data_IF_074335829583
#
_entry.id   IF_074335829583
#
_cell.length_a   1.000
_cell.length_b   1.000
_cell.length_c   1.000
_cell.angle_alpha   90.00
_cell.angle_beta   90.00
_cell.angle_gamma   90.00
#
_symmetry.space_group_name_H-M   'P 1'
#
loop_
_entity.id
_entity.type
_entity.pdbx_description
1 polymer ?
#
# COMPACT_ATOMS: atom_id res chain seq x y z
N UNK A 1 -26.32 7.94 -3.33
CA UNK A 1 -25.24 6.76 -2.57
C UNK A 1 -24.57 6.02 -3.88
N UNK A 2 -23.53 6.61 -4.98
CA UNK A 2 -22.57 6.67 -5.52
C UNK A 2 -21.12 7.63 -5.42
N UNK A 3 -20.75 8.47 -4.31
CA UNK A 3 -19.80 9.40 -4.16
C UNK A 3 -18.62 8.53 -3.83
N UNK A 4 -18.18 7.29 -3.04
CA UNK A 4 -17.59 6.96 -2.11
C UNK A 4 -16.42 5.85 -2.98
N UNK A 5 -16.77 5.08 -4.35
CA UNK A 5 -15.77 3.94 -4.25
C UNK A 5 -15.04 4.95 -5.87
N UNK A 6 -15.09 6.28 -6.44
CA UNK A 6 -14.17 6.37 -7.51
C UNK A 6 -12.94 7.33 -6.82
N UNK A 7 -12.51 7.06 -5.67
CA UNK A 7 -11.39 7.52 -4.84
C UNK A 7 -10.33 6.33 -5.16
N UNK A 8 -10.57 4.87 -5.47
CA UNK A 8 -9.94 4.13 -4.89
C UNK A 8 -8.54 3.96 -6.95
N UNK A 9 -8.84 5.06 -7.62
CA UNK A 9 -8.05 4.34 -8.46
C UNK A 9 -7.10 5.54 -9.19
N UNK A 10 -5.88 5.61 -7.86
CA UNK A 10 -4.89 6.58 -7.89
C UNK A 10 -3.26 5.71 -8.69
N UNK A 11 -3.93 5.07 -9.19
CA UNK A 11 -2.51 3.72 -9.53
C UNK A 11 -2.69 4.15 -11.29
N UNK A 12 -3.46 5.31 -11.51
CA UNK A 12 -3.27 4.89 -12.84
C UNK A 12 -2.83 6.49 -13.81
N UNK A 13 -2.79 7.20 -13.38
CA UNK A 13 -2.12 8.80 -13.96
C UNK A 13 -0.42 8.82 -13.48
N UNK A 14 0.04 8.50 -14.21
CA UNK A 14 1.40 9.03 -14.35
C UNK A 14 2.62 8.10 -14.88
N UNK A 15 2.78 6.76 -14.55
CA UNK A 15 4.32 6.20 -14.90
C UNK A 15 3.50 5.26 -16.08
N UNK A 16 3.01 4.85 -16.79
CA UNK A 16 2.45 4.05 -17.57
C UNK A 16 2.80 4.58 -19.21
N UNK A 17 3.72 5.38 -19.36
CA UNK A 17 4.03 6.08 -21.25
C UNK A 17 5.64 5.89 -20.92
N UNK A 18 6.85 5.61 -20.21
CA UNK A 18 7.96 6.49 -20.02
C UNK A 18 8.79 4.72 -20.46
N UNK A 19 8.37 3.33 -20.01
CA UNK A 19 9.72 2.91 -19.31
C UNK A 19 9.96 1.76 -20.70
N UNK A 20 8.57 1.61 -21.83
CA UNK A 20 9.08 1.02 -23.23
C UNK A 20 9.62 1.89 -24.37
N UNK A 21 8.93 2.93 -24.66
CA UNK A 21 9.72 4.10 -25.47
C UNK A 21 11.19 4.30 -24.52
N UNK A 22 11.15 4.38 -23.67
CA UNK A 22 12.45 5.12 -23.23
C UNK A 22 13.69 4.16 -23.19
N UNK A 23 13.45 2.70 -22.85
CA UNK A 23 14.50 1.24 -23.05
C UNK A 23 14.75 1.17 -24.70
N UNK A 24 13.49 0.98 -25.81
CA UNK A 24 13.69 1.50 -26.92
C UNK A 24 15.00 2.06 -27.46
N UNK A 25 14.79 3.20 -27.13
CA UNK A 25 15.68 4.16 -27.16
C UNK A 25 16.80 5.09 -26.64
N UNK A 26 17.36 3.76 -25.75
CA UNK A 26 18.41 3.80 -25.28
C UNK A 26 19.03 2.84 -24.82
N UNK A 27 18.86 1.78 -26.30
CA UNK A 27 19.85 0.52 -26.07
C UNK A 27 21.24 0.99 -26.22
N UNK A 28 21.53 1.82 -26.69
CA UNK A 28 23.04 2.42 -26.93
C UNK A 28 23.61 2.58 -25.49
N UNK A 29 23.21 2.93 -24.57
CA UNK A 29 23.36 2.99 -22.52
C UNK A 29 24.04 1.43 -21.95
N UNK A 30 25.01 1.55 -21.63
CA UNK A 30 25.63 0.72 -20.54
C UNK A 30 23.82 0.07 -19.79
N UNK A 31 23.93 -0.89 -18.74
CA UNK A 31 22.90 -1.18 -18.46
C UNK A 31 22.95 -0.23 -16.92
N UNK A 32 24.44 0.18 -16.73
CA UNK A 32 24.50 0.61 -15.35
C UNK A 32 24.32 2.34 -15.80
N UNK A 33 24.62 2.88 -16.92
CA UNK A 33 24.22 4.14 -16.93
C UNK A 33 22.66 4.47 -17.30
N UNK A 34 21.89 3.04 -17.72
CA UNK A 34 20.34 3.81 -17.38
C UNK A 34 19.38 3.52 -16.19
N UNK A 35 20.42 2.29 -15.36
CA UNK A 35 19.80 1.91 -14.06
C UNK A 35 20.11 4.03 -13.55
N UNK A 36 21.21 4.12 -13.66
CA UNK A 36 21.90 5.78 -12.70
C UNK A 36 20.92 6.42 -13.21
N UNK A 37 20.16 6.65 -14.72
CA UNK A 37 19.83 7.24 -14.79
C UNK A 37 18.09 7.35 -14.83
N UNK A 38 17.65 6.13 -14.52
CA UNK A 38 16.05 5.82 -13.97
C UNK A 38 16.25 6.31 -12.54
N UNK A 39 17.39 5.89 -11.75
CA UNK A 39 17.36 6.07 -10.51
C UNK A 39 17.41 7.76 -10.01
N UNK A 40 17.96 8.26 -11.11
CA UNK A 40 18.29 9.72 -10.95
C UNK A 40 16.76 10.46 -11.12
N UNK A 41 15.73 9.72 -11.86
CA UNK A 41 14.63 10.87 -12.43
C UNK A 41 13.74 10.47 -11.65
N UNK A 42 13.32 9.53 -10.90
CA UNK A 42 12.28 8.97 -10.07
C UNK A 42 12.83 9.35 -8.54
N UNK A 43 12.08 9.85 -7.81
CA UNK A 43 12.42 10.05 -6.38
C UNK A 43 11.82 8.52 -5.68
N UNK A 44 12.64 7.80 -5.83
CA UNK A 44 12.22 6.64 -5.73
C UNK A 44 12.68 6.42 -4.72
N UNK A 45 13.01 6.35 -3.16
CA UNK A 45 13.32 5.74 -2.23
C UNK A 45 14.55 4.46 -3.07
N UNK A 46 15.77 4.96 -2.80
CA UNK A 46 16.82 4.01 -3.46
C UNK A 46 16.70 2.59 -2.68
N UNK A 47 16.31 2.77 -1.43
CA UNK A 47 16.19 1.48 -0.97
C UNK A 47 14.91 0.57 -1.02
N UNK A 48 13.79 0.64 -1.62
CA UNK A 48 13.04 0.23 -2.25
C UNK A 48 13.07 -0.84 -3.38
N UNK A 49 14.00 -0.13 -4.11
CA UNK A 49 14.17 -0.04 -5.75
C UNK A 49 14.91 -1.18 -5.45
N UNK A 50 16.15 -1.32 -4.81
CA UNK A 50 16.93 -2.22 -4.30
C UNK A 50 16.89 -3.50 -3.79
N UNK A 51 15.36 -3.07 -2.47
CA UNK A 51 14.54 -4.40 -2.03
C UNK A 51 14.02 -5.13 -3.05
N UNK A 52 13.34 -4.41 -3.68
CA UNK A 52 12.46 -4.92 -4.70
C UNK A 52 13.38 -5.88 -5.59
N UNK A 53 14.43 -5.48 -6.01
CA UNK A 53 15.70 -5.69 -7.09
C UNK A 53 16.04 -7.36 -6.30
N UNK A 54 16.25 -6.97 -5.01
CA UNK A 54 17.00 -8.14 -4.00
C UNK A 54 15.81 -9.53 -3.84
N UNK A 55 14.35 -8.76 -3.46
CA UNK A 55 13.43 -10.02 -2.90
C UNK A 55 13.26 -10.81 -4.01
N UNK A 56 12.52 -9.66 -5.61
CA UNK A 56 12.77 -10.29 -6.96
C UNK A 56 13.74 -11.45 -7.54
N UNK A 57 15.12 -10.89 -7.98
CA UNK A 57 16.44 -11.94 -7.70
C UNK A 57 16.28 -13.29 -7.19
N UNK A 58 15.77 -13.60 -5.84
CA UNK A 58 16.33 -14.42 -4.68
C UNK A 58 15.26 -15.11 -5.42
N UNK A 59 13.47 -15.01 -5.33
CA UNK A 59 12.39 -15.68 -5.85
C UNK A 59 12.58 -16.05 -7.19
N UNK A 60 13.48 -15.65 -8.25
CA UNK A 60 12.95 -15.86 -9.39
C UNK A 60 13.92 -17.35 -9.55
N UNK A 61 15.49 -17.20 -8.60
CA UNK A 61 15.98 -18.29 -8.41
C UNK A 61 15.53 -19.74 -8.58
N UNK A 62 14.70 -20.00 -7.58
CA UNK A 62 13.48 -21.07 -7.13
C UNK A 62 12.45 -21.15 -8.44
N UNK A 63 11.84 -20.18 -9.05
CA UNK A 63 11.22 -20.59 -10.28
C UNK A 63 11.51 -20.79 -11.68
N UNK A 64 12.96 -20.46 -11.56
CA UNK A 64 13.59 -20.98 -13.05
C UNK A 64 14.11 -22.56 -13.02
N UNK A 65 14.62 -23.48 -11.49
CA UNK A 65 14.62 -24.39 -11.69
C UNK A 65 13.21 -25.20 -11.51
N UNK A 66 12.40 -24.63 -11.71
CA UNK A 66 10.80 -25.42 -11.66
C UNK A 66 10.73 -25.62 -13.11
N UNK A 67 10.99 -24.81 -13.60
CA UNK A 67 10.66 -24.11 -15.38
C UNK A 67 11.29 -24.36 -16.16
N UNK A 68 12.49 -24.63 -15.94
CA UNK A 68 13.32 -25.16 -17.54
C UNK A 68 13.08 -24.13 -18.41
N UNK A 69 13.79 -22.63 -18.18
CA UNK A 69 13.75 -21.29 -18.77
C UNK A 69 12.70 -20.78 -19.35
N UNK A 70 11.43 -21.24 -19.03
CA UNK A 70 10.07 -21.12 -20.04
C UNK A 70 9.34 -20.36 -18.75
N UNK A 71 9.75 -19.23 -17.84
CA UNK A 71 8.90 -18.37 -16.86
C UNK A 71 7.85 -17.81 -17.03
N UNK A 72 7.30 -17.39 -18.05
CA UNK A 72 6.18 -17.05 -18.68
C UNK A 72 5.04 -17.83 -18.15
N UNK A 73 5.08 -19.05 -18.69
CA UNK A 73 3.98 -20.08 -18.04
C UNK A 73 4.19 -20.16 -16.67
N UNK A 74 4.90 -19.96 -15.89
CA UNK A 74 4.96 -20.06 -14.59
C UNK A 74 4.44 -19.12 -13.42
N UNK A 75 4.53 -17.77 -14.61
CA UNK A 75 3.93 -16.59 -13.70
C UNK A 75 3.19 -15.25 -14.92
N UNK A 76 2.05 -15.68 -15.04
CA UNK A 76 1.20 -14.94 -15.77
C UNK A 76 1.07 -13.49 -15.39
N UNK A 77 1.63 -13.00 -16.25
CA UNK A 77 1.81 -11.37 -15.88
C UNK A 77 0.95 -10.52 -16.68
N UNK A 78 -0.29 -10.32 -16.84
CA UNK A 78 -0.93 -9.87 -18.19
C UNK A 78 -1.08 -8.50 -18.32
N UNK A 79 -0.75 -7.74 -16.82
CA UNK A 79 -1.01 -6.50 -16.90
C UNK A 79 -0.25 -5.39 -17.42
N UNK A 80 -0.12 -4.35 -17.43
CA UNK A 80 0.65 -3.24 -18.64
C UNK A 80 1.92 -2.79 -17.27
N UNK A 81 1.59 -2.49 -16.11
CA UNK A 81 2.71 -2.48 -15.02
C UNK A 81 3.32 -3.43 -14.87
N UNK A 82 3.15 -4.66 -14.89
CA UNK A 82 3.86 -6.03 -14.90
C UNK A 82 5.44 -5.54 -16.02
N UNK A 83 5.15 -5.17 -17.33
CA UNK A 83 6.31 -4.92 -17.83
C UNK A 83 7.81 -5.00 -17.78
N UNK A 84 7.68 -4.05 -16.51
CA UNK A 84 8.99 -3.88 -16.12
C UNK A 84 9.79 -5.13 -15.44
N UNK A 85 8.72 -5.81 -14.61
CA UNK A 85 9.07 -7.14 -13.77
C UNK A 85 9.29 -8.13 -15.43
N UNK A 86 8.48 -8.26 -16.73
CA UNK A 86 8.99 -8.97 -17.77
C UNK A 86 10.46 -8.73 -18.34
N UNK A 87 10.40 -7.07 -18.40
CA UNK A 87 11.97 -6.27 -18.77
C UNK A 87 12.83 -6.62 -18.14
N UNK A 88 13.02 -6.72 -16.77
CA UNK A 88 14.05 -7.38 -15.70
C UNK A 88 14.51 -8.69 -16.12
N UNK A 89 13.52 -9.71 -15.65
CA UNK A 89 13.76 -10.86 -16.27
C UNK A 89 14.04 -11.46 -17.51
N UNK A 90 13.70 -10.61 -18.48
CA UNK A 90 14.24 -10.52 -19.56
C UNK A 90 15.99 -10.39 -20.01
N UNK A 91 16.07 -9.16 -19.25
CA UNK A 91 18.01 -8.78 -19.34
C UNK A 91 18.64 -9.98 -18.35
N UNK A 92 17.80 -10.48 -17.23
CA UNK A 92 18.84 -11.02 -16.43
C UNK A 92 18.76 -12.67 -17.24
N UNK A 93 17.82 -12.81 -18.34
CA UNK A 93 18.52 -14.18 -18.92
C UNK A 93 19.37 -13.67 -19.88
N UNK A 94 19.39 -12.58 -20.63
CA UNK A 94 20.05 -12.53 -21.37
C UNK A 94 21.53 -11.52 -21.00
N UNK A 95 21.67 -11.29 -20.66
CA UNK A 95 22.86 -10.85 -19.80
C UNK A 95 23.68 -11.05 -18.61
N UNK A 96 22.55 -11.81 -17.66
CA UNK A 96 23.28 -12.29 -16.43
C UNK A 96 23.23 -14.26 -16.22
N UNK A 97 22.92 -14.57 -17.54
CA UNK A 97 22.86 -15.72 -18.00
C UNK A 97 21.31 -16.36 -17.12
N UNK A 98 20.51 -15.76 -16.17
CA UNK A 98 19.46 -16.06 -15.43
C UNK A 98 19.56 -16.37 -14.09
N UNK A 99 20.93 -15.95 -13.60
CA UNK A 99 21.08 -16.21 -12.77
C UNK A 99 21.91 -14.70 -12.16
N UNK A 100 22.17 -14.44 -10.68
CA UNK A 100 22.98 -13.90 -9.87
C UNK A 100 23.86 -14.14 -9.38
N UNK A 101 25.23 -14.06 -9.89
CA UNK A 101 26.20 -14.43 -9.02
C UNK A 101 26.76 -14.25 -8.53
N UNK A 102 26.42 -14.04 -6.63
CA UNK A 102 26.40 -12.92 -5.57
C UNK A 102 28.19 -13.30 -5.19
N UNK A 103 29.12 -13.88 -6.21
CA UNK A 103 30.40 -13.91 -5.76
C UNK A 103 30.57 -14.41 -4.73
N UNK A 104 29.99 -15.27 -4.08
CA UNK A 104 30.31 -16.07 -2.83
C UNK A 104 30.60 -14.99 -1.19
N UNK A 105 29.67 -13.57 -1.91
CA UNK A 105 29.63 -12.77 -0.78
C UNK A 105 28.46 -13.32 -0.01
N UNK A 106 27.59 -14.05 -0.24
CA UNK A 106 26.27 -14.29 0.52
C UNK A 106 26.31 -15.76 1.20
N UNK A 107 25.92 -15.40 2.55
CA UNK A 107 25.91 -17.33 3.06
C UNK A 107 24.90 -17.67 3.08
N UNK A 108 23.59 -17.02 2.51
CA UNK A 108 22.47 -17.58 2.30
C UNK A 108 21.19 -17.28 3.25
N UNK A 109 22.00 -16.86 4.87
CA UNK A 109 21.13 -16.68 5.36
C UNK A 109 20.76 -15.37 5.71
N UNK A 110 19.47 -15.49 5.40
CA UNK A 110 18.70 -14.01 5.64
C UNK A 110 18.47 -13.24 6.96
N UNK A 111 18.80 -12.13 7.38
CA UNK A 111 18.53 -11.45 8.69
C UNK A 111 16.95 -11.82 8.89
N UNK A 112 16.79 -12.08 10.05
CA UNK A 112 15.65 -12.64 10.65
C UNK A 112 14.51 -11.73 9.95
N UNK A 113 13.57 -12.15 9.38
CA UNK A 113 12.60 -11.30 8.76
C UNK A 113 11.14 -10.99 10.02
N UNK A 114 11.58 -9.51 10.09
CA UNK A 114 10.84 -8.34 11.08
C UNK A 114 9.09 -9.03 10.80
N UNK A 115 8.40 -8.61 11.66
CA UNK A 115 7.24 -8.82 12.47
C UNK A 115 6.41 -8.36 11.11
N UNK A 116 5.43 -9.14 10.72
CA UNK A 116 4.31 -9.09 9.75
C UNK A 116 3.93 -7.86 9.92
N UNK A 117 3.64 -6.80 11.38
CA UNK A 117 3.07 -5.84 11.26
C UNK A 117 3.96 -5.12 10.65
N UNK A 118 5.25 -4.94 11.21
CA UNK A 118 6.54 -3.89 10.44
C UNK A 118 6.25 -4.32 8.74
N UNK A 119 6.44 -5.31 8.41
CA UNK A 119 6.38 -5.28 6.93
C UNK A 119 5.25 -5.17 6.22
N UNK A 120 3.91 -5.37 6.41
CA UNK A 120 2.74 -4.83 5.98
C UNK A 120 2.03 -3.45 6.60
N UNK A 121 2.96 -2.83 7.12
CA UNK A 121 2.53 -1.08 7.30
C UNK A 121 2.34 -0.61 5.98
N UNK A 122 1.21 -0.25 6.09
CA UNK A 122 0.71 0.78 5.17
C UNK A 122 0.93 2.30 5.24
N UNK A 123 0.80 2.55 6.30
CA UNK A 123 1.07 3.88 7.22
C UNK A 123 2.29 4.57 6.48
N UNK A 124 3.66 3.88 6.64
CA UNK A 124 5.08 4.53 7.28
C UNK A 124 5.06 4.55 5.66
N UNK A 125 4.67 3.24 4.93
CA UNK A 125 5.88 3.06 3.48
C UNK A 125 4.82 3.47 2.62
N UNK A 126 3.55 3.88 2.67
CA UNK A 126 2.83 4.99 1.42
C UNK A 126 1.88 6.29 2.15
N UNK A 127 1.12 5.83 3.31
CA UNK A 127 0.39 7.12 3.36
C UNK A 127 1.46 7.99 3.82
N UNK A 128 1.94 8.10 5.01
CA UNK A 128 2.80 9.40 4.73
C UNK A 128 3.09 10.20 3.71
N UNK A 129 3.46 9.31 2.82
CA UNK A 129 4.62 9.73 1.60
C UNK A 129 3.32 10.09 0.53
N UNK A 130 2.11 9.91 0.69
CA UNK A 130 0.97 10.19 -0.68
C UNK A 130 -0.12 11.19 0.15
N UNK A 131 0.14 12.50 -0.81
CA UNK A 131 -0.62 13.39 -0.73
C UNK A 131 -2.12 13.46 -0.54
N UNK A 132 -2.91 12.84 -1.21
CA UNK A 132 -4.19 12.62 -1.26
C UNK A 132 -4.71 11.51 -0.29
N UNK A 133 -3.62 10.46 0.04
CA UNK A 133 -3.81 9.08 0.96
C UNK A 133 -4.04 9.66 2.30
N UNK A 134 -2.48 10.59 3.05
CA UNK A 134 -2.63 11.75 4.09
C UNK A 134 -3.53 12.59 4.54
N UNK A 135 -4.20 13.16 3.59
CA UNK A 135 -5.28 13.83 3.00
C UNK A 135 -6.66 13.18 4.13
N UNK A 136 -6.84 11.97 3.40
CA UNK A 136 -7.88 11.58 3.73
C UNK A 136 -7.70 10.89 5.26
N UNK A 137 -6.58 10.09 5.47
CA UNK A 137 -6.44 9.72 6.90
C UNK A 137 -6.67 10.91 7.77
N UNK A 138 -5.79 11.83 7.61
CA UNK A 138 -6.00 12.94 8.65
C UNK A 138 -7.19 13.50 8.80
N UNK A 139 -8.42 13.43 7.85
CA UNK A 139 -10.04 13.79 7.84
C UNK A 139 -10.71 13.00 8.45
N UNK A 140 -10.50 11.80 8.26
CA UNK A 140 -10.92 10.55 8.80
C UNK A 140 -10.77 10.51 10.46
N UNK A 141 -9.75 11.63 10.99
CA UNK A 141 -9.43 10.97 12.32
C UNK A 141 -10.01 12.19 13.03
N UNK A 142 -9.82 13.73 12.76
CA UNK A 142 -10.78 14.71 12.59
C UNK A 142 -12.28 14.10 12.66
N UNK A 143 -12.85 13.38 12.05
CA UNK A 143 -14.17 13.02 11.52
C UNK A 143 -14.94 11.98 13.10
N UNK A 144 -14.01 11.46 13.68
CA UNK A 144 -13.84 10.08 14.43
C UNK A 144 -13.68 11.05 15.93
N UNK A 145 -12.82 11.64 16.03
CA UNK A 145 -12.84 12.96 17.34
C UNK A 145 -14.11 13.62 17.35
N UNK A 146 -14.86 14.17 16.44
CA UNK A 146 -15.39 14.89 16.04
C UNK A 146 -17.13 14.12 16.75
N UNK A 147 -17.19 12.60 16.34
CA UNK A 147 -17.69 12.07 16.50
C UNK A 147 -18.14 12.03 18.23
N UNK A 148 -16.99 11.56 18.69
CA UNK A 148 -16.95 10.97 20.27
C UNK A 148 -16.90 12.83 21.04
N UNK A 149 -16.58 13.77 20.46
CA UNK A 149 -17.02 15.23 21.22
C UNK A 149 -18.67 15.20 21.09
N UNK A 150 -19.02 14.56 20.27
CA UNK A 150 -21.12 15.21 19.57
C UNK A 150 -21.40 13.98 20.78
N UNK A 151 -20.70 13.02 20.84
CA UNK A 151 -21.36 11.68 22.19
C UNK A 151 -20.90 12.05 23.09
N UNK A 152 -20.13 12.60 23.84
CA UNK A 152 -20.35 13.06 24.89
C UNK A 152 -20.98 14.30 25.34
N UNK A 153 -20.87 15.76 24.39
CA UNK A 153 -21.68 16.48 24.79
C UNK A 153 -23.17 16.43 24.74
N UNK A 154 -23.34 15.62 23.77
CA UNK A 154 -24.92 14.73 23.53
C UNK A 154 -25.48 14.62 25.22
N UNK A 155 -24.56 13.21 25.79
CA UNK A 155 -24.84 13.05 27.35
C UNK A 155 -24.87 14.37 28.11
N UNK A 156 -23.92 14.80 28.14
CA UNK A 156 -23.46 16.34 29.16
C UNK A 156 -25.10 17.03 28.86
N UNK A 157 -25.59 17.42 27.80
CA UNK A 157 -26.82 17.93 27.71
C UNK A 157 -27.87 17.64 28.93
N UNK A 158 -27.95 16.27 28.25
CA UNK A 158 -29.27 15.87 28.49
C UNK A 158 -28.88 15.68 30.63
N UNK A 159 -27.71 15.53 30.69
CA UNK A 159 -27.34 14.97 32.41
C UNK A 159 -27.96 16.42 33.27
N UNK A 160 -27.72 18.22 32.25
CA UNK A 160 -27.99 19.28 33.25
C UNK A 160 -29.06 19.23 33.03
N UNK A 161 -29.92 19.06 31.86
CA UNK A 161 -31.39 19.91 31.78
C UNK A 161 -32.03 19.12 32.93
N UNK A 162 -33.00 19.96 33.28
CA UNK A 162 -33.97 19.72 33.97
C UNK A 162 -35.42 19.10 34.05
N UNK A 163 -35.76 18.42 34.74
CA UNK A 163 -37.19 17.22 34.26
C UNK A 163 -37.92 18.45 33.62
N UNK A 164 -38.85 18.31 32.95
CA UNK A 164 -39.79 19.06 32.09
C UNK A 164 -39.28 20.20 31.43
N UNK A 165 -38.08 20.62 30.93
CA UNK A 165 -37.80 21.58 30.28
C UNK A 165 -37.53 20.60 28.60
N UNK A 166 -37.24 19.31 28.53
CA UNK A 166 -37.23 18.53 27.09
C UNK A 166 -38.43 17.81 27.08
N UNK A 167 -39.29 17.82 26.10
CA UNK A 167 -40.00 16.76 25.55
C UNK A 167 -39.18 15.14 25.83
N UNK A 168 -39.82 14.44 26.18
CA UNK A 168 -39.16 13.34 26.04
C UNK A 168 -38.99 12.83 24.48
N UNK A 169 -39.70 13.06 23.39
CA UNK A 169 -38.90 12.57 22.39
C UNK A 169 -37.62 12.94 22.41
N UNK A 170 -37.15 14.33 22.76
CA UNK A 170 -35.89 15.32 22.34
C UNK A 170 -35.07 14.12 23.20
N UNK A 171 -35.26 14.29 24.62
CA UNK A 171 -34.27 13.27 25.46
C UNK A 171 -33.71 12.45 25.01
N UNK A 172 -35.17 11.53 24.45
CA UNK A 172 -34.58 9.87 23.55
C UNK A 172 -33.86 10.71 22.60
N UNK A 173 -33.96 11.41 21.79
CA UNK A 173 -33.56 11.53 20.26
C UNK A 173 -31.60 11.97 20.76
N UNK A 174 -31.27 12.71 21.72
CA UNK A 174 -30.86 12.69 21.98
C UNK A 174 -29.72 11.75 22.38
N UNK A 175 -30.15 11.33 23.26
CA UNK A 175 -29.49 10.03 23.78
C UNK A 175 -29.15 8.66 22.67
N UNK A 176 -30.22 8.52 21.38
CA UNK A 176 -29.94 7.94 20.49
C UNK A 176 -29.15 8.49 19.48
N UNK A 177 -28.52 9.92 19.56
CA UNK A 177 -27.49 10.34 18.70
C UNK A 177 -26.11 10.19 19.57
N UNK A 178 -26.14 10.57 20.89
CA UNK A 178 -24.89 10.17 21.52
C UNK A 178 -24.57 8.63 21.29
N UNK A 179 -25.16 7.52 21.36
CA UNK A 179 -24.92 6.02 21.22
C UNK A 179 -24.77 6.11 20.03
N UNK A 180 -25.42 6.69 18.70
CA UNK A 180 -24.68 6.48 17.36
C UNK A 180 -23.56 7.22 16.96
N UNK A 181 -23.05 8.18 17.48
CA UNK A 181 -22.01 9.03 17.17
C UNK A 181 -21.20 8.12 17.55
N UNK A 182 -20.87 7.61 19.50
CA UNK A 182 -20.28 6.37 19.68
C UNK A 182 -19.64 5.61 18.90
N UNK A 183 -20.69 4.55 18.34
CA UNK A 183 -20.82 3.34 17.90
C UNK A 183 -20.19 3.87 16.30
N UNK A 184 -20.51 4.86 15.91
CA UNK A 184 -19.94 5.37 14.44
C UNK A 184 -18.29 5.46 14.52
N UNK A 185 -17.92 6.28 15.75
CA UNK A 185 -16.27 6.42 16.17
C UNK A 185 -15.86 5.17 16.43
N UNK A 186 -16.27 4.14 17.05
CA UNK A 186 -15.31 3.06 17.44
C UNK A 186 -15.19 2.06 15.56
N UNK A 187 -16.60 2.22 15.16
CA UNK A 187 -16.49 1.32 13.72
C UNK A 187 -15.36 2.21 12.58
N UNK A 188 -15.21 3.63 12.62
CA UNK A 188 -14.44 4.29 11.49
C UNK A 188 -12.88 4.18 12.44
N UNK A 189 -12.82 4.17 13.43
CA UNK A 189 -11.43 4.04 14.10
C UNK A 189 -10.69 2.62 13.67
N UNK A 190 -12.09 0.99 13.73
CA UNK A 190 -11.61 0.12 12.76
C UNK A 190 -11.04 0.34 11.45
N UNK A 191 -12.22 0.85 10.98
CA UNK A 191 -11.64 1.15 9.58
C UNK A 191 -10.89 1.98 8.78
N UNK A 192 -10.23 2.86 9.69
CA UNK A 192 -9.00 3.75 9.72
C UNK A 192 -8.04 2.58 9.69
N UNK A 193 -7.96 1.96 11.07
CA UNK A 193 -6.62 1.61 11.10
C UNK A 193 -6.64 -0.02 10.04
N UNK A 194 -7.49 -0.84 9.74
CA UNK A 194 -7.44 -1.78 8.63
C UNK A 194 -7.22 -1.16 7.57
N UNK A 195 -8.05 -0.08 7.09
CA UNK A 195 -6.97 0.65 5.38
C UNK A 195 -6.14 1.20 5.05
N UNK A 196 -5.49 1.54 6.28
CA UNK A 196 -4.58 2.81 6.47
C UNK A 196 -3.23 2.45 7.23
N UNK A 197 -3.41 1.15 8.40
CA UNK A 197 -1.89 0.79 8.92
C UNK A 197 -1.89 -0.64 8.55
N UNK A 198 -2.46 -1.21 8.92
CA UNK A 198 -2.56 -2.59 8.61
C UNK A 198 -3.47 -3.69 8.03
N UNK A 199 -3.50 -4.30 7.19
CA UNK A 199 -4.08 -4.98 6.56
C UNK A 199 -3.41 -6.94 6.07
N UNK A 200 -3.72 -7.87 6.91
CA UNK A 200 -3.11 -8.96 6.86
C UNK A 200 -3.77 -10.04 5.92
N UNK A 201 -2.52 -10.01 4.48
CA UNK A 201 -3.92 -11.02 3.81
C UNK A 201 -3.43 -12.32 4.10
N UNK A 202 -4.36 -13.46 4.11
CA UNK A 202 -4.24 -14.59 4.47
C UNK A 202 -4.36 -14.86 2.95
N UNK A 203 -3.19 -15.80 2.82
CA UNK A 203 -2.40 -16.07 1.24
C UNK A 203 -2.78 -18.05 1.31
N UNK A 204 -3.45 -18.42 2.47
CA UNK A 204 -3.38 -20.07 2.59
C UNK A 204 -4.84 -20.01 2.05
N UNK A 205 -5.62 -19.75 2.33
CA UNK A 205 -7.21 -20.19 1.31
C UNK A 205 -7.35 -19.75 0.04
N UNK A 206 -6.41 -19.81 -0.81
CA UNK A 206 -7.56 -19.78 -2.02
C UNK A 206 -6.50 -21.16 -3.12
#
# INVERSE_FOLDING_TARGET
>A
MPLIVDLLDCSSLSILAVPNAYLAANDHLSPIALANDVLEKDDVDTNFFLRFIINMASNNALQLKRYKNNWHKACFVPIQSDALVIGYRTWLKKYAGGQVDWRGKYSGALPPTPPREQLMDRYWSHVVNCKSCNSLYKSLNVVEVMLQITSVASIGVVAIMKHGTMSVAKRNSMVVLAVLSFALSRWLAHYIYKNFRYHDYDHAID
#
